data_IF_097834807469
#
_entry.id   IF_097834807469
#
_cell.length_a   1.000
_cell.length_b   1.000
_cell.length_c   1.000
_cell.angle_alpha   90.00
_cell.angle_beta   90.00
_cell.angle_gamma   90.00
#
_symmetry.space_group_name_H-M   'P 1'
#
loop_
_entity.id
_entity.type
_entity.pdbx_description
1 polymer ?
#
# COMPACT_ATOMS: atom_id res chain seq x y z
N UNK A 1 -7.67 31.35 -25.22
CA UNK A 1 -8.18 30.31 -24.72
C UNK A 1 -8.92 30.75 -23.66
N UNK A 2 -10.19 30.52 -23.30
CA UNK A 2 -10.40 31.25 -22.21
C UNK A 2 -10.00 30.32 -20.93
N UNK A 3 -9.54 31.38 -19.52
CA UNK A 3 -8.78 30.44 -18.28
C UNK A 3 -9.75 29.83 -18.07
N UNK A 4 -10.69 29.27 -17.89
CA UNK A 4 -11.93 28.57 -16.81
C UNK A 4 -11.79 27.29 -17.60
N UNK A 5 -12.03 27.32 -18.81
CA UNK A 5 -11.86 25.88 -19.82
C UNK A 5 -10.40 25.17 -19.31
N UNK A 6 -9.55 25.47 -19.71
CA UNK A 6 -8.35 25.02 -19.65
C UNK A 6 -8.07 24.71 -18.09
N UNK A 7 -8.76 25.20 -17.12
CA UNK A 7 -8.90 24.51 -15.78
C UNK A 7 -9.64 23.10 -15.40
N UNK A 8 -10.66 22.88 -16.07
CA UNK A 8 -11.60 22.03 -16.27
C UNK A 8 -11.08 20.90 -17.09
N UNK A 9 -10.08 21.15 -18.09
CA UNK A 9 -9.48 19.98 -18.85
C UNK A 9 -8.32 19.54 -18.10
N UNK A 10 -7.79 20.49 -17.19
CA UNK A 10 -6.49 19.88 -16.35
C UNK A 10 -7.15 18.64 -15.58
N UNK A 11 -8.30 19.26 -14.47
CA UNK A 11 -8.69 18.57 -13.54
C UNK A 11 -9.68 17.14 -13.94
N UNK A 12 -10.27 17.50 -15.22
CA UNK A 12 -10.63 16.03 -15.61
C UNK A 12 -9.43 14.82 -16.19
N UNK A 13 -8.65 15.38 -16.94
CA UNK A 13 -7.33 14.55 -17.09
C UNK A 13 -6.62 14.08 -15.52
N UNK A 14 -6.64 14.81 -14.89
CA UNK A 14 -6.07 14.34 -13.42
C UNK A 14 -6.99 13.32 -12.80
N UNK A 15 -8.13 13.63 -13.12
CA UNK A 15 -9.25 12.73 -12.51
C UNK A 15 -8.88 10.96 -13.27
N UNK A 16 -8.88 11.46 -14.68
CA UNK A 16 -8.36 10.26 -15.63
C UNK A 16 -7.33 9.65 -15.18
N UNK A 17 -6.46 10.43 -15.09
CA UNK A 17 -4.81 9.78 -14.52
C UNK A 17 -5.35 9.01 -13.47
N UNK A 18 -5.52 9.05 -12.57
CA UNK A 18 -6.02 8.86 -10.68
C UNK A 18 -6.75 7.37 -10.96
N UNK A 19 -7.63 7.62 -11.68
CA UNK A 19 -8.94 6.61 -12.16
C UNK A 19 -8.00 5.20 -13.11
N UNK A 20 -7.55 5.62 -14.27
CA UNK A 20 -6.49 4.61 -14.62
C UNK A 20 -5.60 4.05 -13.44
N UNK A 21 -4.58 4.64 -13.18
CA UNK A 21 -3.53 4.40 -12.00
C UNK A 21 -4.12 3.14 -11.08
N UNK A 22 -5.58 3.53 -10.68
CA UNK A 22 -6.18 2.76 -9.31
C UNK A 22 -6.60 1.62 -10.62
N UNK A 23 -7.21 1.58 -11.23
CA UNK A 23 -7.79 0.24 -12.10
C UNK A 23 -6.73 -0.83 -12.41
N UNK A 24 -5.14 0.21 -13.01
CA UNK A 24 -4.25 -0.96 -13.40
C UNK A 24 -3.37 -1.50 -12.62
N UNK A 25 -3.39 -0.73 -11.02
CA UNK A 25 -2.83 -0.99 -9.75
C UNK A 25 -3.38 -2.18 -9.04
N UNK A 26 -4.85 -2.19 -8.90
CA UNK A 26 -5.44 -3.13 -8.30
C UNK A 26 -5.54 -4.54 -9.45
N UNK A 27 -5.69 -4.39 -10.34
CA UNK A 27 -5.03 -5.62 -11.41
C UNK A 27 -3.99 -6.14 -11.14
N UNK A 28 -2.84 -5.87 -11.13
CA UNK A 28 -1.31 -6.05 -10.87
C UNK A 28 -1.24 -6.45 -9.40
N UNK A 29 -1.58 -6.10 -8.42
CA UNK A 29 -2.25 -6.49 -6.86
C UNK A 29 -2.56 -8.07 -7.36
N UNK A 30 -3.73 -8.28 -7.71
CA UNK A 30 -4.72 -9.32 -7.85
C UNK A 30 -3.79 -10.07 -8.90
N UNK A 31 -3.58 -10.02 -9.61
CA UNK A 31 -2.35 -10.56 -10.55
C UNK A 31 -1.54 -11.60 -9.71
N UNK A 32 -0.80 -10.89 -8.99
CA UNK A 32 0.45 -10.95 -8.05
C UNK A 32 0.17 -11.70 -7.31
N UNK A 33 -1.14 -11.71 -6.11
CA UNK A 33 -1.84 -12.07 -5.18
C UNK A 33 -1.99 -13.54 -5.27
N UNK A 34 -2.24 -13.37 -6.55
CA UNK A 34 -2.67 -15.29 -7.44
C UNK A 34 -1.44 -15.92 -7.43
N UNK A 35 -0.27 -15.09 -8.17
CA UNK A 35 0.84 -15.99 -8.51
C UNK A 35 1.47 -16.24 -7.13
N UNK A 36 1.71 -15.57 -6.22
CA UNK A 36 1.83 -15.59 -4.73
C UNK A 36 1.53 -16.29 -3.78
N UNK A 37 0.00 -16.81 -4.22
CA UNK A 37 -0.94 -18.26 -3.74
C UNK A 37 -0.22 -19.34 -4.47
N UNK A 38 0.09 -19.15 -5.55
CA UNK A 38 0.16 -20.48 -6.59
C UNK A 38 1.79 -20.68 -5.87
N UNK A 39 2.65 -19.99 -5.64
CA UNK A 39 4.07 -20.31 -5.05
C UNK A 39 3.96 -20.89 -3.46
N UNK A 40 2.68 -20.44 -2.92
CA UNK A 40 2.51 -21.06 -1.42
C UNK A 40 1.84 -22.30 -1.59
N UNK A 41 1.56 -22.61 -2.63
CA UNK A 41 0.96 -24.03 -3.18
C UNK A 41 1.86 -24.94 -3.37
N UNK A 42 3.15 -24.72 -4.25
CA UNK A 42 4.03 -25.11 -4.20
C UNK A 42 4.76 -25.44 -3.03
N UNK A 43 4.99 -24.03 -2.15
CA UNK A 43 5.78 -24.73 -1.01
C UNK A 43 5.52 -25.35 -0.26
N UNK A 44 4.11 -25.38 -0.10
CA UNK A 44 3.25 -26.66 0.93
C UNK A 44 3.43 -28.08 0.46
N UNK A 45 3.52 -28.08 -0.83
CA UNK A 45 3.67 -29.77 -1.33
C UNK A 45 5.43 -29.80 -0.90
N UNK A 46 6.07 -28.77 -1.18
CA UNK A 46 7.50 -29.18 -1.26
C UNK A 46 7.95 -29.59 0.82
N UNK A 47 7.32 -28.69 1.47
CA UNK A 47 7.26 -28.76 2.67
C UNK A 47 6.71 -30.32 3.05
N UNK A 48 5.25 -30.86 2.90
CA UNK A 48 5.14 -31.81 2.64
C UNK A 48 5.49 -33.04 2.76
N UNK A 49 6.26 -33.26 1.20
CA UNK A 49 7.25 -33.98 0.67
C UNK A 49 8.73 -34.52 1.48
N UNK A 50 8.95 -33.03 2.38
CA UNK A 50 10.00 -32.99 2.92
C UNK A 50 9.96 -33.96 4.67
N UNK A 51 8.28 -33.50 4.67
CA UNK A 51 8.07 -34.64 6.46
C UNK A 51 7.77 -35.81 5.99
N UNK A 52 7.56 -35.96 4.94
CA UNK A 52 7.44 -37.33 4.30
C UNK A 52 8.45 -38.35 4.28
N UNK A 53 9.59 -37.53 4.55
CA UNK A 53 10.89 -38.42 4.44
C UNK A 53 11.54 -38.64 2.88
N UNK A 54 11.03 -37.46 1.98
CA UNK A 54 10.96 -37.53 0.53
C UNK A 54 12.71 -36.51 0.50
N UNK A 55 13.12 -36.51 0.60
CA UNK A 55 14.34 -36.16 0.57
C UNK A 55 15.16 -35.63 -0.10
N UNK A 56 15.32 -34.09 -0.90
CA UNK A 56 15.87 -33.78 -2.28
C UNK A 56 16.10 -32.55 -2.11
N UNK A 57 17.27 -32.02 -2.85
CA UNK A 57 17.94 -31.10 -3.10
C UNK A 57 17.21 -29.96 -3.24
N UNK A 58 16.60 -30.48 -4.46
CA UNK A 58 15.46 -29.04 -5.14
C UNK A 58 14.42 -29.01 -4.39
N UNK A 59 13.61 -30.14 -3.73
CA UNK A 59 12.60 -29.53 -2.40
C UNK A 59 13.01 -28.74 -1.48
N UNK A 60 14.32 -28.69 -0.87
CA UNK A 60 15.00 -27.80 0.45
C UNK A 60 14.82 -26.42 -0.25
N UNK A 61 15.56 -26.43 -1.82
CA UNK A 61 15.31 -25.26 -2.60
C UNK A 61 14.56 -24.37 -2.17
N UNK A 62 13.04 -25.09 -3.18
CA UNK A 62 12.46 -24.42 -2.90
C UNK A 62 11.85 -23.88 -1.80
N UNK A 63 11.79 -24.53 -1.28
CA UNK A 63 11.35 -23.97 0.81
C UNK A 63 12.43 -22.74 1.28
N UNK A 64 13.92 -22.88 0.47
CA UNK A 64 14.60 -21.98 1.27
C UNK A 64 14.10 -20.42 0.19
N UNK A 65 14.09 -20.72 -0.98
CA UNK A 65 13.99 -19.52 -1.78
C UNK A 65 12.50 -18.54 -1.60
N UNK A 66 11.68 -18.81 -0.29
CA UNK A 66 10.27 -18.14 0.15
C UNK A 66 10.81 -17.25 0.79
N UNK A 67 12.41 -16.21 0.69
CA UNK A 67 12.48 -15.07 1.19
C UNK A 67 11.73 -13.83 1.36
N UNK A 68 10.26 -13.69 1.12
CA UNK A 68 9.48 -12.76 1.18
C UNK A 68 8.16 -12.86 1.61
N UNK A 69 7.48 -14.02 1.35
CA UNK A 69 6.20 -14.43 1.50
C UNK A 69 5.97 -14.72 3.43
N UNK A 70 5.41 -14.14 3.83
CA UNK A 70 5.15 -14.42 5.85
C UNK A 70 4.70 -15.96 6.04
N UNK A 71 5.08 -16.77 6.21
CA UNK A 71 4.15 -18.29 6.50
C UNK A 71 4.56 -18.87 7.87
N UNK A 72 3.59 -19.58 8.45
CA UNK A 72 3.50 -19.99 9.50
C UNK A 72 2.75 -21.39 9.31
N UNK A 73 3.15 -22.26 10.18
CA UNK A 73 2.66 -23.75 10.17
C UNK A 73 1.92 -24.02 11.37
N UNK A 74 1.03 -24.37 11.49
CA UNK A 74 0.23 -24.64 12.76
C UNK A 74 -0.02 -26.06 12.86
N UNK A 75 -0.14 -26.70 13.82
CA UNK A 75 -1.16 -27.86 14.14
C UNK A 75 -2.79 -27.99 14.12
N UNK A 76 -3.17 -28.80 13.81
CA UNK A 76 -4.64 -29.55 13.71
C UNK A 76 -5.33 -28.35 14.73
N UNK A 77 -4.89 -27.55 15.72
CA UNK A 77 -5.31 -27.11 17.08
C UNK A 77 -5.46 -25.55 17.06
N UNK A 78 -4.57 -25.00 15.33
CA UNK A 78 -4.15 -23.80 15.25
C UNK A 78 -2.76 -23.20 16.08
N UNK A 79 -2.13 -24.51 16.99
CA UNK A 79 -0.85 -23.80 17.37
C UNK A 79 0.18 -23.82 16.96
N UNK A 80 0.84 -22.76 16.71
CA UNK A 80 2.34 -22.22 16.61
C UNK A 80 3.05 -23.65 16.56
N UNK A 81 3.40 -23.90 15.15
CA UNK A 81 4.89 -24.96 15.31
C UNK A 81 5.76 -24.17 14.32
N UNK A 82 5.57 -23.56 13.66
CA UNK A 82 6.71 -23.17 13.01
C UNK A 82 6.38 -21.65 12.19
N UNK A 83 7.10 -20.75 11.66
CA UNK A 83 7.23 -19.85 10.92
C UNK A 83 8.63 -19.02 10.29
N UNK A 84 8.20 -18.74 9.00
CA UNK A 84 9.33 -17.96 8.36
C UNK A 84 8.68 -16.65 7.52
N UNK A 85 10.25 -15.35 7.61
CA UNK A 85 9.60 -14.22 6.85
C UNK A 85 8.54 -13.21 7.91
N UNK A 86 8.65 -13.37 9.04
CA UNK A 86 7.46 -12.78 10.10
C UNK A 86 8.85 -11.67 10.99
N UNK A 87 8.79 -10.46 11.46
CA UNK A 87 9.28 -10.02 12.50
C UNK A 87 8.89 -10.04 13.67
N UNK A 88 9.45 -11.10 14.50
CA UNK A 88 8.98 -11.70 15.91
C UNK A 88 9.03 -10.64 16.67
N UNK A 89 8.14 -10.50 17.36
CA UNK A 89 8.69 -9.83 19.09
C UNK A 89 9.39 -10.69 20.14
N UNK A 90 10.22 -9.71 21.23
CA UNK A 90 11.28 -10.09 21.65
C UNK A 90 10.43 -11.24 22.88
N UNK A 91 9.12 -11.07 23.08
CA UNK A 91 8.32 -11.43 24.57
C UNK A 91 6.55 -12.03 23.43
N UNK A 92 6.09 -12.46 24.11
CA UNK A 92 4.87 -13.24 24.04
C UNK A 92 4.73 -13.77 22.37
N UNK A 93 5.73 -14.58 21.90
CA UNK A 93 6.12 -14.64 20.52
C UNK A 93 4.60 -15.50 20.22
N UNK A 94 4.12 -16.75 21.23
CA UNK A 94 3.18 -17.65 20.99
C UNK A 94 1.84 -16.85 20.58
N UNK A 95 1.78 -15.94 21.66
CA UNK A 95 0.54 -15.16 21.16
C UNK A 95 0.04 -14.17 20.48
N UNK A 96 1.67 -14.03 20.01
CA UNK A 96 2.02 -13.03 18.13
C UNK A 96 1.31 -13.92 17.16
N UNK A 97 1.84 -15.31 16.96
CA UNK A 97 1.46 -16.09 16.25
C UNK A 97 -0.10 -16.58 16.31
N UNK A 98 -0.60 -17.47 17.70
CA UNK A 98 -2.08 -16.86 17.49
C UNK A 98 -3.01 -15.74 17.03
N UNK A 99 -2.76 -14.92 17.65
CA UNK A 99 -3.37 -13.43 16.96
C UNK A 99 -3.50 -13.77 15.37
N UNK A 100 -1.78 -13.67 14.59
CA UNK A 100 -1.78 -13.84 13.53
C UNK A 100 -2.31 -14.76 12.95
N UNK A 101 -1.88 -15.92 12.96
CA UNK A 101 -2.96 -16.97 12.74
C UNK A 101 -4.26 -16.72 12.25
N UNK A 102 -5.05 -16.40 13.43
CA UNK A 102 -6.85 -15.98 13.42
C UNK A 102 -6.76 -14.69 12.36
N UNK A 103 -6.06 -13.86 12.19
CA UNK A 103 -5.87 -13.08 11.13
C UNK A 103 -5.91 -13.54 9.82
N UNK A 104 -5.14 -14.48 9.83
CA UNK A 104 -4.71 -15.06 8.32
C UNK A 104 -6.03 -16.01 7.80
N UNK A 105 -6.87 -16.27 9.08
CA UNK A 105 -7.72 -18.10 8.43
C UNK A 105 -9.05 -17.18 7.96
N UNK A 106 -8.76 -15.28 8.28
CA UNK A 106 -9.95 -14.84 8.04
C UNK A 106 -10.12 -14.09 6.63
N UNK A 107 -8.71 -14.21 6.05
CA UNK A 107 -7.66 -13.74 5.11
C UNK A 107 -8.02 -14.75 3.60
N UNK A 108 -7.31 -15.83 3.85
CA UNK A 108 -6.94 -16.45 3.02
C UNK A 108 -7.23 -18.30 3.68
N UNK A 109 -8.04 -18.77 3.00
CA UNK A 109 -8.34 -20.93 3.53
C UNK A 109 -6.29 -21.30 3.48
N UNK A 110 -6.20 -21.68 5.01
CA UNK A 110 -4.97 -22.07 4.83
C UNK A 110 -4.93 -23.64 4.32
N UNK A 111 -3.64 -23.30 4.02
CA UNK A 111 -3.59 -25.39 2.74
C UNK A 111 -2.79 -26.27 4.05
N UNK A 112 -3.86 -27.23 3.32
CA UNK A 112 -3.87 -28.00 3.98
C UNK A 112 -2.56 -29.03 3.88
N UNK A 113 -1.74 -29.88 4.88
CA UNK A 113 -0.67 -30.82 4.80
C UNK A 113 -0.99 -32.08 5.31
N UNK A 114 -1.12 -32.71 4.59
CA UNK A 114 -1.05 -34.61 5.60
C UNK A 114 0.46 -35.06 5.26
N UNK A 115 0.65 -35.21 7.52
CA UNK A 115 1.71 -36.01 7.75
C UNK A 115 1.44 -37.38 7.85
N UNK A 116 0.43 -37.86 8.14
CA UNK A 116 -0.12 -39.60 8.49
C UNK A 116 -1.29 -39.34 7.94
N UNK A 117 -2.04 -40.59 7.99
CA UNK A 117 -3.48 -40.92 8.08
C UNK A 117 -4.50 -39.89 8.95
N UNK A 118 -3.79 -39.57 10.48
CA UNK A 118 -3.91 -39.09 11.33
C UNK A 118 -3.91 -37.68 11.89
N UNK A 119 -2.93 -37.15 11.28
CA UNK A 119 -1.77 -35.97 11.76
C UNK A 119 -2.12 -35.06 10.20
N UNK A 120 -2.32 -33.77 10.48
CA UNK A 120 -2.23 -32.51 9.79
C UNK A 120 -1.92 -31.80 9.97
N UNK A 121 -1.13 -31.21 9.26
CA UNK A 121 -0.88 -29.51 9.76
C UNK A 121 -1.44 -27.89 8.53
N UNK A 122 -2.03 -26.84 9.41
CA UNK A 122 -2.03 -25.98 8.83
C UNK A 122 -0.87 -25.35 8.07
N UNK A 123 -0.69 -24.46 6.89
CA UNK A 123 0.21 -23.75 6.44
C UNK A 123 -0.56 -21.96 5.87
N UNK A 124 -0.47 -21.00 7.07
CA UNK A 124 -1.24 -19.89 7.16
C UNK A 124 -0.23 -19.26 6.29
N UNK A 125 -0.50 -18.45 5.41
CA UNK A 125 0.33 -17.20 4.63
C UNK A 125 -0.46 -15.86 4.38
N UNK A 126 0.40 -14.87 4.05
CA UNK A 126 0.07 -13.15 3.73
C UNK A 126 0.92 -13.24 2.71
N UNK A 127 0.31 -11.72 2.41
CA UNK A 127 1.06 -11.62 1.02
C UNK A 127 2.27 -10.82 1.65
N UNK A 128 3.03 -10.56 0.63
CA UNK A 128 4.57 -10.16 0.80
C UNK A 128 4.40 -8.71 0.85
N UNK A 129 5.75 -8.24 1.50
CA UNK A 129 5.22 -7.10 1.64
C UNK A 129 5.98 -6.22 0.39
N UNK A 130 6.00 -6.59 -0.53
CA UNK A 130 6.35 -6.15 -1.94
C UNK A 130 5.01 -5.85 -2.30
N UNK A 131 4.03 -7.06 -2.52
CA UNK A 131 2.54 -6.81 -3.11
C UNK A 131 1.88 -5.78 -1.80
N UNK A 132 2.16 -5.94 -0.69
CA UNK A 132 1.22 -4.83 0.05
C UNK A 132 1.61 -2.90 -0.02
N UNK A 133 3.03 -3.02 -0.38
CA UNK A 133 3.39 -1.71 -0.75
C UNK A 133 3.04 -1.18 -2.26
N UNK A 134 2.60 -2.68 -3.17
CA UNK A 134 2.02 -2.04 -4.29
C UNK A 134 0.91 -1.75 -4.19
N UNK A 135 -0.07 -2.29 -3.45
CA UNK A 135 -1.51 -2.01 -2.77
C UNK A 135 -1.17 -0.65 -1.94
N UNK A 136 -0.64 -0.19 -1.63
CA UNK A 136 -0.67 1.19 -0.95
C UNK A 136 -0.08 1.98 -2.06
N UNK A 137 0.97 1.72 -3.24
CA UNK A 137 1.13 2.93 -3.91
C UNK A 137 0.15 4.20 -4.33
N UNK A 138 -1.80 4.07 -4.68
CA UNK A 138 -1.55 4.72 -4.96
C UNK A 138 -2.45 5.82 -3.92
N UNK A 139 -2.16 5.55 -3.12
CA UNK A 139 -2.70 6.36 -1.95
C UNK A 139 -1.49 7.50 -1.47
N UNK A 140 0.15 6.74 -1.56
CA UNK A 140 1.19 7.59 -1.79
C UNK A 140 1.38 8.89 -3.26
N UNK A 141 0.89 8.14 -4.15
CA UNK A 141 1.13 9.08 -5.19
C UNK A 141 -0.37 9.81 -4.95
N UNK A 142 -1.41 9.68 -4.48
CA UNK A 142 -2.63 10.54 -4.43
C UNK A 142 -1.89 12.10 -3.47
N UNK A 143 -1.24 11.57 -2.16
CA UNK A 143 -0.70 12.32 -1.20
C UNK A 143 0.39 13.15 -1.85
N UNK A 144 1.00 12.89 -2.77
CA UNK A 144 2.00 13.60 -3.47
C UNK A 144 1.46 14.76 -4.07
N UNK A 145 0.36 14.43 -4.99
CA UNK A 145 -0.35 15.14 -5.54
C UNK A 145 -0.93 16.37 -4.93
N UNK A 146 -1.42 16.03 -3.85
CA UNK A 146 -2.07 16.74 -2.88
C UNK A 146 -1.48 17.94 -2.57
N UNK A 147 -0.41 17.44 -2.08
CA UNK A 147 0.65 18.03 -1.43
C UNK A 147 1.44 19.36 -2.58
N UNK A 148 1.39 18.89 -3.81
CA UNK A 148 1.68 19.95 -4.84
C UNK A 148 0.82 20.79 -5.39
N UNK A 149 -0.50 20.29 -5.28
CA UNK A 149 -1.92 21.24 -5.76
C UNK A 149 -2.15 22.11 -4.15
N UNK A 150 -1.97 21.51 -2.74
CA UNK A 150 -1.75 22.68 -1.58
C UNK A 150 -1.09 23.82 -1.86
N UNK A 151 0.73 23.20 -2.49
CA UNK A 151 1.90 24.55 -2.69
C UNK A 151 1.16 25.82 -3.77
N UNK A 152 0.64 25.18 -4.60
CA UNK A 152 0.52 25.49 -5.84
C UNK A 152 -1.21 26.39 -5.16
N UNK A 153 -2.23 26.15 -4.84
CA UNK A 153 -3.19 27.18 -4.39
C UNK A 153 -2.33 28.16 -3.25
N UNK A 154 -1.20 27.80 -1.84
CA UNK A 154 -0.68 28.52 -1.36
C UNK A 154 -0.28 29.62 -2.15
N UNK A 155 0.87 29.68 -3.18
CA UNK A 155 1.42 30.21 -3.57
C UNK A 155 0.64 31.38 -4.43
N UNK A 156 -0.57 31.12 -5.53
CA UNK A 156 -1.72 31.51 -5.62
C UNK A 156 -2.15 32.23 -4.75
N UNK A 157 -2.28 32.17 -3.54
CA UNK A 157 -3.47 32.83 -2.95
C UNK A 157 -3.01 34.22 -2.33
N UNK A 158 -1.30 34.03 -1.87
CA UNK A 158 -0.21 34.85 -1.65
C UNK A 158 -0.10 36.04 -2.76
N UNK A 159 0.17 35.40 -3.89
CA UNK A 159 0.37 36.78 -5.05
C UNK A 159 -1.30 37.42 -5.35
N UNK A 160 -2.27 36.96 -5.26
CA UNK A 160 -3.74 37.15 -4.95
C UNK A 160 -3.58 38.04 -3.82
N UNK A 161 -3.01 38.28 -2.64
CA UNK A 161 -3.23 38.67 -1.59
C UNK A 161 -2.26 40.12 -1.83
N UNK A 162 -1.10 39.75 -2.49
CA UNK A 162 -0.07 41.00 -3.05
C UNK A 162 -0.28 42.06 -3.64
N UNK A 163 -0.99 41.70 -4.98
CA UNK A 163 -1.51 42.48 -6.16
C UNK A 163 -2.33 43.48 -5.09
N UNK A 164 -3.67 42.60 -4.16
CA UNK A 164 -5.04 43.96 -3.84
C UNK A 164 -4.21 44.72 -2.64
N UNK A 165 -2.77 44.38 -1.95
CA UNK A 165 -2.12 45.20 -1.13
C UNK A 165 -1.37 46.56 -1.99
N UNK A 166 -1.03 45.90 -3.04
CA UNK A 166 -0.12 47.07 -4.12
C UNK A 166 -1.68 48.57 -4.74
N UNK A 167 -2.98 47.42 -4.82
CA UNK A 167 -3.39 48.54 -5.47
C UNK A 167 -4.01 49.36 -4.15
N UNK A 168 -4.29 48.87 -3.07
CA UNK A 168 -4.50 49.54 -1.95
C UNK A 168 -4.00 50.66 -1.16
N UNK A 169 -2.10 50.48 -1.26
CA UNK A 169 -1.44 51.54 -1.26
C UNK A 169 -1.28 52.58 -2.36
N UNK A 170 -2.02 52.42 -3.64
CA UNK A 170 -1.84 52.70 -4.81
C UNK A 170 -2.71 53.77 -4.58
N UNK A 171 -3.79 53.48 -4.37
CA UNK A 171 -5.31 54.29 -3.92
C UNK A 171 -5.31 54.99 -3.05
N UNK A 172 -4.70 54.58 -2.13
CA UNK A 172 -4.26 55.61 -0.57
C UNK A 172 -3.39 56.86 -1.10
N UNK A 173 -2.51 56.53 -2.00
CA UNK A 173 -1.45 57.25 -2.62
C UNK A 173 -2.23 58.38 -3.34
N UNK A 174 -3.37 57.91 -3.88
CA UNK A 174 -3.77 58.73 -5.21
C UNK A 174 -4.83 59.43 -4.52
N UNK A 175 -5.66 58.99 -3.28
CA UNK A 175 -6.30 59.56 -2.68
C UNK A 175 -5.96 60.46 -1.45
N UNK A 176 -4.74 60.49 -1.09
CA UNK A 176 -4.07 61.61 -0.45
C UNK A 176 -3.46 62.54 -1.05
N UNK A 177 -3.17 62.19 -2.48
CA UNK A 177 -2.57 63.17 -3.30
C UNK A 177 -3.97 64.25 -3.70
N UNK A 178 -5.37 63.98 -3.85
CA UNK A 178 -6.44 64.35 -4.25
C UNK A 178 -6.97 65.25 -2.99
N UNK A 179 -6.71 64.93 -1.80
CA UNK A 179 -7.46 65.19 -0.51
C UNK A 179 -6.08 66.93 0.11
N UNK A 180 -5.18 66.76 -0.52
CA UNK A 180 -3.86 67.57 -0.57
C UNK A 180 -4.11 68.79 -1.39
N UNK A 181 -4.51 68.59 -3.29
CA UNK A 181 -4.45 69.69 -3.12
C UNK A 181 -5.75 70.43 -3.35
N UNK A 182 -5.96 72.01 -2.98
CA UNK A 182 -6.98 72.69 -2.60
C UNK A 182 -7.62 72.97 -3.47
N UNK A 183 -9.44 72.87 -2.98
CA UNK A 183 -10.34 73.04 -4.24
C UNK A 183 -10.05 74.76 -3.79
N UNK A 184 -9.69 75.49 -4.39
CA UNK A 184 -10.02 77.11 -4.89
C UNK A 184 -11.16 77.24 -5.79
#
# INVERSE_FOLDING_TARGET
MNNSRFRYILIAAAILITAATIVTTNSFVEALSKEERRKMEIWAEATNRMLNDEYNDFIFKIIEDNENIPVIIADEDDRYISARNFKEPKQDVEKFYARKIAQLKEKNPPIEIKIDENERQYIYYDDSLMLKRLAYFPYIQFSVVALFLAAAFWAFATSKRSERNKLWVGLSKETAHQLGTPIT
#
